data_IF_681522623685
#
_entry.id   IF_681522623685
#
_cell.length_a   1.000
_cell.length_b   1.000
_cell.length_c   1.000
_cell.angle_alpha   90.00
_cell.angle_beta   90.00
_cell.angle_gamma   90.00
#
_symmetry.space_group_name_H-M   'P 1'
#
loop_
_entity.id
_entity.type
_entity.pdbx_description
1 polymer ?
#
# COMPACT_ATOMS: atom_id res chain seq x y z
N UNK A 1 24.99 -23.57 -17.65
CA UNK A 1 24.53 -24.11 -16.44
C UNK A 1 24.12 -22.67 -15.70
N UNK A 2 22.86 -22.80 -14.56
CA UNK A 2 22.38 -21.72 -13.58
C UNK A 2 23.59 -22.00 -12.68
N UNK A 3 23.82 -20.39 -12.56
CA UNK A 3 24.93 -19.99 -11.86
C UNK A 3 24.41 -20.01 -10.30
N UNK A 4 24.74 -20.92 -9.41
CA UNK A 4 24.46 -21.02 -7.51
C UNK A 4 24.20 -19.68 -7.21
N UNK A 5 25.73 -18.77 -7.68
CA UNK A 5 25.45 -17.12 -6.98
C UNK A 5 24.28 -16.79 -7.32
N UNK A 6 24.30 -16.49 -8.69
CA UNK A 6 22.56 -15.80 -9.00
C UNK A 6 21.74 -16.53 -8.27
N UNK A 7 21.42 -17.46 -8.06
CA UNK A 7 20.43 -17.90 -7.41
C UNK A 7 19.91 -17.55 -6.16
N UNK A 8 21.17 -17.96 -5.08
CA UNK A 8 21.31 -17.40 -4.04
C UNK A 8 20.95 -15.96 -3.99
N UNK A 9 21.56 -15.59 -4.80
CA UNK A 9 21.62 -13.77 -5.01
C UNK A 9 20.13 -13.26 -5.13
N UNK A 10 18.95 -13.95 -5.61
CA UNK A 10 17.29 -14.02 -6.91
C UNK A 10 17.03 -14.49 -4.97
N UNK A 11 17.25 -15.16 -4.31
CA UNK A 11 16.74 -15.78 -3.15
C UNK A 11 16.67 -14.41 -2.35
N UNK A 12 17.94 -14.21 -1.80
CA UNK A 12 17.77 -13.32 -0.86
C UNK A 12 17.13 -11.80 -1.31
N UNK A 13 17.23 -11.67 -2.27
CA UNK A 13 16.79 -10.27 -3.24
C UNK A 13 15.23 -10.68 -3.07
N UNK A 14 14.28 -11.58 -3.24
CA UNK A 14 12.77 -11.81 -3.08
C UNK A 14 12.45 -12.11 -1.62
N UNK A 15 13.34 -12.26 -1.00
CA UNK A 15 13.25 -12.56 0.58
C UNK A 15 12.95 -11.38 0.81
N UNK A 16 14.11 -10.01 1.32
CA UNK A 16 13.79 -8.63 1.12
C UNK A 16 13.10 -8.22 0.58
N UNK A 17 12.50 -8.33 -0.76
CA UNK A 17 11.25 -7.45 -1.01
C UNK A 17 9.91 -8.44 -1.20
N UNK A 18 9.93 -9.30 -0.32
CA UNK A 18 8.90 -9.43 0.40
C UNK A 18 8.46 -8.75 2.21
N UNK A 19 9.70 -8.83 2.90
CA UNK A 19 9.90 -8.21 3.94
C UNK A 19 9.44 -6.80 3.76
N UNK A 20 9.91 -5.91 2.34
CA UNK A 20 9.57 -4.96 2.12
C UNK A 20 7.66 -4.62 1.75
N UNK A 21 7.28 -5.30 0.76
CA UNK A 21 5.81 -5.54 0.23
C UNK A 21 5.47 -5.41 1.57
N UNK A 22 5.74 -6.65 2.60
CA UNK A 22 4.60 -6.87 4.10
C UNK A 22 4.49 -5.70 4.58
N UNK A 23 5.61 -5.20 5.07
CA UNK A 23 5.49 -3.90 5.87
C UNK A 23 4.86 -2.71 4.77
N UNK A 24 4.77 -2.35 3.77
CA UNK A 24 4.43 -1.29 2.94
C UNK A 24 2.50 -1.83 3.08
N UNK A 25 2.10 -2.86 2.96
CA UNK A 25 0.81 -3.47 3.00
C UNK A 25 0.18 -3.37 4.61
N UNK A 26 1.21 -3.62 5.59
CA UNK A 26 0.70 -2.82 6.85
C UNK A 26 0.83 -2.21 7.33
N UNK A 27 1.43 -1.12 6.67
CA UNK A 27 1.40 0.58 6.56
C UNK A 27 0.17 1.15 5.78
N UNK A 28 0.24 0.63 4.59
CA UNK A 28 -1.55 1.26 3.94
C UNK A 28 -2.57 0.91 4.76
N UNK A 29 -3.08 -0.33 5.29
CA UNK A 29 -3.99 -0.64 6.14
C UNK A 29 -4.07 0.30 7.43
N UNK A 30 -3.34 0.74 7.70
CA UNK A 30 -2.90 1.05 9.18
C UNK A 30 -3.85 2.91 8.47
N UNK A 31 -2.74 3.63 7.53
CA UNK A 31 -3.23 4.59 6.80
C UNK A 31 -4.69 4.74 6.23
N UNK A 32 -5.29 3.53 5.74
CA UNK A 32 -6.80 2.92 5.49
C UNK A 32 -7.56 3.34 6.82
N UNK A 33 -7.17 2.78 7.68
CA UNK A 33 -8.25 2.57 8.71
C UNK A 33 -7.93 3.79 9.43
N UNK A 34 -6.90 4.69 9.34
CA UNK A 34 -6.46 6.33 9.69
C UNK A 34 -7.89 6.83 9.27
N UNK A 35 -7.82 7.13 8.15
CA UNK A 35 -8.85 7.57 7.50
C UNK A 35 -10.03 7.51 7.24
N UNK A 36 -10.45 6.35 7.42
CA UNK A 36 -11.87 5.47 7.28
C UNK A 36 -12.10 6.24 9.17
N UNK A 37 -11.42 6.35 10.17
CA UNK A 37 -11.83 6.50 11.77
C UNK A 37 -11.66 7.97 11.98
N UNK A 38 -11.39 8.56 11.11
CA UNK A 38 -11.68 10.03 10.36
C UNK A 38 -12.60 10.80 10.22
N UNK A 39 -13.65 9.73 9.79
CA UNK A 39 -14.52 10.07 8.65
C UNK A 39 -15.43 11.13 9.43
N UNK A 40 -15.99 12.16 9.35
CA UNK A 40 -16.98 12.55 9.64
C UNK A 40 -15.91 14.36 10.56
N UNK A 41 -14.25 14.07 10.81
CA UNK A 41 -13.93 15.32 11.85
C UNK A 41 -13.24 16.15 10.66
N UNK A 42 -12.39 17.14 11.25
CA UNK A 42 -11.30 18.25 10.48
C UNK A 42 -10.33 17.08 9.94
N UNK A 43 -9.96 15.92 10.81
CA UNK A 43 -8.64 15.63 10.55
C UNK A 43 -8.26 14.76 9.28
N UNK A 44 -9.97 14.40 8.76
CA UNK A 44 -10.12 12.94 7.60
C UNK A 44 -9.85 13.55 6.18
N UNK A 45 -9.96 14.48 5.83
CA UNK A 45 -9.19 15.43 4.73
C UNK A 45 -7.73 15.55 4.79
N UNK A 46 -7.12 15.29 5.53
CA UNK A 46 -5.48 14.92 5.25
C UNK A 46 -5.28 13.66 5.72
N UNK A 47 -6.16 12.79 6.50
CA UNK A 47 -5.88 11.34 6.46
C UNK A 47 -6.21 10.95 4.98
N UNK A 48 -6.96 11.42 4.61
CA UNK A 48 -7.64 10.63 3.27
C UNK A 48 -6.50 10.76 1.97
N UNK A 49 -5.96 12.25 2.10
CA UNK A 49 -4.86 12.34 1.25
C UNK A 49 -3.63 11.97 1.63
N UNK A 50 -3.15 11.59 2.80
CA UNK A 50 -1.91 10.20 2.83
C UNK A 50 -2.36 9.37 2.79
N UNK A 51 -3.43 8.77 2.83
CA UNK A 51 -3.47 7.10 2.53
C UNK A 51 -3.32 7.09 0.79
N UNK A 52 -4.64 7.96 0.02
CA UNK A 52 -4.29 7.69 -1.39
C UNK A 52 -3.23 8.08 -1.86
N UNK A 53 -2.02 8.86 -1.23
CA UNK A 53 -0.86 9.13 -1.95
C UNK A 53 0.03 7.99 -1.28
N UNK A 54 0.19 7.49 -0.44
CA UNK A 54 0.71 6.18 0.03
C UNK A 54 0.23 5.30 -0.77
N UNK A 55 -0.82 4.81 -1.15
CA UNK A 55 -1.06 3.76 -2.10
C UNK A 55 -0.88 3.74 -3.38
N UNK A 56 -0.65 5.04 -4.23
CA UNK A 56 -0.10 5.51 -5.44
C UNK A 56 1.24 5.25 -5.34
N UNK A 57 1.66 5.52 -4.41
CA UNK A 57 3.07 5.37 -4.44
C UNK A 57 3.57 3.83 -4.32
N UNK A 58 2.99 2.91 -3.58
CA UNK A 58 3.27 1.45 -3.63
C UNK A 58 3.01 1.15 -4.97
N UNK A 59 1.85 1.41 -5.72
CA UNK A 59 1.39 0.83 -6.92
C UNK A 59 2.92 1.55 -7.51
N UNK A 60 2.73 2.71 -7.73
CA UNK A 60 4.60 3.17 -8.67
C UNK A 60 5.85 2.66 -8.60
N UNK A 61 6.01 2.02 -7.27
CA UNK A 61 6.73 1.23 -6.66
C UNK A 61 7.04 -0.27 -7.02
N UNK A 62 5.54 -0.90 -7.51
CA UNK A 62 5.57 -2.14 -7.89
C UNK A 62 5.28 -2.67 -6.51
N UNK A 63 4.93 -2.63 -5.26
CA UNK A 63 4.54 -3.27 -4.06
C UNK A 63 3.70 -3.45 -3.83
N UNK A 64 2.42 -3.11 -4.78
CA UNK A 64 0.76 -3.76 -4.89
C UNK A 64 0.95 -3.43 -6.88
N UNK A 65 0.16 -4.50 -7.22
CA UNK A 65 -0.38 -4.31 -8.67
C UNK A 65 -1.65 -3.25 -8.79
N UNK A 66 -2.17 -1.94 -9.72
CA UNK A 66 -2.70 -1.09 -9.67
C UNK A 66 -4.09 -1.36 -9.83
N UNK A 67 -4.47 -2.52 -10.30
CA UNK A 67 -5.91 -3.04 -10.14
C UNK A 67 -6.30 -2.99 -8.61
N UNK A 68 -5.38 -3.16 -7.72
CA UNK A 68 -5.46 -3.60 -6.29
C UNK A 68 -5.25 -1.92 -5.86
N UNK A 69 -4.64 -1.02 -6.21
CA UNK A 69 -4.75 0.27 -5.53
C UNK A 69 -5.49 1.08 -6.27
N UNK A 70 -6.11 0.62 -7.49
CA UNK A 70 -7.27 1.49 -7.60
C UNK A 70 -8.52 0.91 -6.92
N UNK A 71 -8.68 -0.25 -6.54
CA UNK A 71 -9.97 -0.80 -5.47
C UNK A 71 -9.28 -0.21 -4.23
N UNK A 72 -8.88 -0.34 -3.94
CA UNK A 72 -8.00 0.28 -2.05
C UNK A 72 -8.85 1.83 -2.41
N UNK A 73 -8.40 2.51 -2.95
CA UNK A 73 -8.81 3.99 -3.22
C UNK A 73 -10.33 4.08 -3.53
N UNK A 74 -10.67 3.41 -4.73
CA UNK A 74 -11.98 3.29 -4.60
C UNK A 74 -12.91 2.90 -3.42
N UNK A 75 -12.82 1.80 -2.45
CA UNK A 75 -13.45 1.27 -1.35
C UNK A 75 -13.40 2.98 -0.02
N UNK A 76 -12.14 3.08 -0.05
CA UNK A 76 -11.89 4.92 0.50
C UNK A 76 -12.99 5.60 0.24
N UNK A 77 -12.92 6.26 -1.01
CA UNK A 77 -13.29 7.41 -0.96
C UNK A 77 -14.79 7.20 -0.84
N UNK A 78 -15.79 5.92 -1.78
CA UNK A 78 -16.94 5.64 -0.94
C UNK A 78 -17.70 5.40 0.22
N UNK A 79 -16.28 4.97 1.18
CA UNK A 79 -17.04 4.86 2.41
C UNK A 79 -16.76 6.85 2.84
N UNK A 80 -15.97 7.73 2.56
CA UNK A 80 -15.44 8.83 3.02
C UNK A 80 -16.93 9.51 2.20
N UNK A 81 -17.43 9.44 0.71
CA UNK A 81 -18.34 10.25 0.41
C UNK A 81 -19.92 9.39 1.22
N UNK A 82 -20.29 8.55 1.69
CA UNK A 82 -20.91 7.72 2.26
C UNK A 82 -20.88 8.05 3.48
N UNK A 83 -19.86 8.86 4.22
CA UNK A 83 -20.04 9.55 5.23
C UNK A 83 -20.55 10.84 5.92
#
# INVERSE_FOLDING_TARGET
MANIKSQKKRIITNAKRAERNKAVKSELKTRIKNAESTIGTDANDEAVRVAVKRIDMAAAKGMIHANAAARKKSRLMHKVNAG
#
